data_IF_730868914252
#
_entry.id   IF_730868914252
#
_cell.length_a   1.000
_cell.length_b   1.000
_cell.length_c   1.000
_cell.angle_alpha   90.00
_cell.angle_beta   90.00
_cell.angle_gamma   90.00
#
_symmetry.space_group_name_H-M   'P 1'
#
loop_
_entity.id
_entity.type
_entity.pdbx_description
1 polymer ?
#
# COMPACT_ATOMS: atom_id res chain seq x y z
N UNK A 1 0.49 -22.85 10.61
CA UNK A 1 0.74 -21.40 10.26
C UNK A 1 0.52 -20.59 9.57
N UNK A 2 -0.55 -19.24 9.57
CA UNK A 2 -0.87 -18.71 9.17
C UNK A 2 -0.67 -18.00 7.16
N UNK A 3 -0.59 -18.19 6.53
CA UNK A 3 -0.24 -18.05 5.00
C UNK A 3 -0.69 -16.75 4.31
N UNK A 4 0.60 -15.87 4.51
CA UNK A 4 0.34 -14.87 4.32
C UNK A 4 0.33 -14.64 2.96
N UNK A 5 -0.63 -13.68 2.43
CA UNK A 5 -0.86 -13.47 1.07
C UNK A 5 -0.28 -12.39 0.53
N UNK A 6 0.30 -12.49 -0.56
CA UNK A 6 1.75 -11.43 -1.27
C UNK A 6 0.37 -10.75 -2.00
N UNK A 7 0.16 -9.28 -2.32
CA UNK A 7 -0.43 -8.42 -3.27
C UNK A 7 -0.10 -7.43 -3.81
N UNK A 8 0.25 -8.00 -5.37
CA UNK A 8 1.78 -6.80 -5.68
C UNK A 8 0.81 -5.90 -6.69
N UNK A 9 -0.66 -6.03 -7.31
CA UNK A 9 -1.51 -5.32 -7.74
C UNK A 9 -2.96 -5.34 -7.50
N UNK A 10 -3.52 -4.00 -7.03
CA UNK A 10 -5.09 -3.93 -6.30
C UNK A 10 -6.05 -4.59 -7.28
N UNK A 11 -5.92 -4.93 -8.57
CA UNK A 11 -6.99 -6.31 -9.17
C UNK A 11 -7.18 -7.35 -8.90
N UNK A 12 -5.47 -8.06 -8.27
CA UNK A 12 -5.92 -9.12 -7.52
C UNK A 12 -6.06 -9.19 -6.07
N UNK A 13 -6.71 -8.19 -5.76
CA UNK A 13 -7.23 -8.07 -4.26
C UNK A 13 -9.04 -9.13 -4.23
N UNK A 14 -9.49 -8.70 -5.33
CA UNK A 14 -10.42 -9.81 -5.64
C UNK A 14 -10.78 -11.07 -5.96
N UNK A 15 -9.91 -11.42 -6.68
CA UNK A 15 -9.74 -12.81 -7.07
C UNK A 15 -8.95 -13.51 -5.59
N UNK A 16 -8.55 -13.74 -4.56
CA UNK A 16 -8.35 -14.02 -3.11
C UNK A 16 -9.47 -14.26 -2.80
N UNK A 17 -10.84 -13.26 -2.54
CA UNK A 17 -12.40 -13.63 -1.92
C UNK A 17 -13.07 -14.48 -2.67
N UNK A 18 -12.75 -14.32 -4.17
CA UNK A 18 -13.65 -15.39 -4.86
C UNK A 18 -12.72 -16.74 -4.71
N UNK A 19 -11.39 -17.10 -4.67
CA UNK A 19 -10.42 -18.50 -4.58
C UNK A 19 -10.85 -18.90 -2.80
N UNK A 20 -10.65 -17.87 -1.86
CA UNK A 20 -11.20 -18.43 -0.46
C UNK A 20 -13.04 -18.48 -0.02
N UNK A 21 -13.90 -17.65 -1.04
CA UNK A 21 -15.00 -18.37 -0.86
C UNK A 21 -15.23 -19.71 -1.81
N UNK A 22 -14.67 -19.99 -2.84
CA UNK A 22 -14.93 -21.39 -3.49
C UNK A 22 -13.97 -22.75 -2.72
N UNK A 23 -13.44 -22.51 -1.76
CA UNK A 23 -12.77 -23.03 -0.66
C UNK A 23 -13.41 -23.40 0.52
N UNK A 24 -14.38 -22.80 0.64
CA UNK A 24 -15.58 -22.89 1.84
C UNK A 24 -16.19 -23.50 1.18
N UNK A 25 -16.73 -23.50 -0.35
CA UNK A 25 -18.01 -24.06 -0.57
C UNK A 25 -17.39 -25.12 -0.88
N UNK A 26 -16.48 -26.04 -1.12
CA UNK A 26 -15.91 -27.53 -1.21
C UNK A 26 -16.56 -28.41 -0.18
N UNK A 27 -16.64 -27.89 1.00
CA UNK A 27 -17.36 -28.44 2.35
C UNK A 27 -18.41 -28.64 2.71
N UNK A 28 -19.78 -29.94 2.33
CA UNK A 28 -20.91 -29.73 2.39
C UNK A 28 -21.87 -29.16 3.14
N UNK A 29 -22.25 -28.68 3.62
CA UNK A 29 -23.10 -27.96 4.65
C UNK A 29 -24.35 -26.72 3.96
N UNK A 30 -25.28 -27.29 3.64
CA UNK A 30 -27.39 -26.23 3.47
C UNK A 30 -27.15 -25.41 5.02
N UNK A 31 -26.72 -24.08 4.72
CA UNK A 31 -27.07 -23.07 5.51
C UNK A 31 -27.14 -21.61 5.61
N UNK A 32 -27.84 -20.84 6.28
CA UNK A 32 -28.09 -19.66 5.64
C UNK A 32 -26.73 -18.73 5.19
N UNK A 33 -26.82 -17.72 4.51
CA UNK A 33 -25.60 -16.69 4.37
C UNK A 33 -24.93 -16.43 5.90
N UNK A 34 -23.68 -16.99 5.92
CA UNK A 34 -22.57 -16.21 7.15
C UNK A 34 -22.38 -14.87 7.16
N UNK A 35 -23.05 -13.78 7.77
CA UNK A 35 -22.20 -12.50 7.57
C UNK A 35 -21.08 -12.59 7.64
N UNK A 36 -20.66 -11.84 6.68
CA UNK A 36 -19.10 -11.91 6.12
C UNK A 36 -18.03 -11.38 7.64
N UNK A 37 -17.58 -12.73 8.48
CA UNK A 37 -17.12 -12.73 9.30
C UNK A 37 -15.08 -11.94 8.83
N UNK A 38 -14.85 -11.24 9.79
CA UNK A 38 -13.92 -10.49 9.46
C UNK A 38 -12.68 -11.83 9.12
N UNK A 39 -11.93 -11.46 7.85
CA UNK A 39 -11.11 -12.65 7.37
C UNK A 39 -10.03 -12.99 8.27
N UNK A 40 -9.85 -13.98 9.00
CA UNK A 40 -8.90 -14.39 10.01
C UNK A 40 -7.39 -13.81 9.03
N UNK A 41 -7.72 -13.66 7.61
CA UNK A 41 -6.77 -13.82 6.63
C UNK A 41 -5.47 -12.40 7.27
N UNK A 42 -3.92 -13.01 6.96
CA UNK A 42 -2.88 -11.81 7.10
C UNK A 42 -2.86 -11.79 5.47
N UNK A 43 -2.31 -10.27 5.15
CA UNK A 43 -2.44 -9.81 3.72
C UNK A 43 -1.17 -8.83 3.86
N UNK A 44 -0.66 -8.70 2.56
CA UNK A 44 0.74 -8.59 2.57
C UNK A 44 0.51 -7.27 1.20
N UNK A 45 0.34 -6.18 1.06
CA UNK A 45 -0.10 -5.34 0.58
C UNK A 45 1.75 -4.95 -0.35
N UNK A 46 1.94 -4.75 -1.07
CA UNK A 46 2.96 -4.59 -2.01
C UNK A 46 2.66 -3.36 -2.75
N UNK A 47 2.62 -2.21 -1.62
CA UNK A 47 2.38 -0.81 -2.16
C UNK A 47 2.53 0.00 -3.62
N UNK A 48 3.78 -0.38 -3.76
CA UNK A 48 4.42 0.56 -5.02
C UNK A 48 4.83 -0.55 -6.10
N UNK A 49 4.80 -1.67 -5.92
CA UNK A 49 5.22 -2.23 -7.12
C UNK A 49 4.07 -2.33 -8.74
N UNK A 50 3.28 -1.80 -8.18
CA UNK A 50 2.10 -1.55 -9.64
C UNK A 50 3.34 -0.32 -10.36
N UNK A 51 4.06 0.48 -9.76
CA UNK A 51 4.94 1.37 -10.82
C UNK A 51 5.66 0.67 -11.46
N UNK A 52 6.07 -0.64 -11.53
CA UNK A 52 6.37 -1.36 -12.46
C UNK A 52 6.15 -1.10 -13.85
N UNK A 53 4.35 -1.17 -13.81
CA UNK A 53 3.29 -1.32 -15.17
C UNK A 53 3.31 -0.05 -15.61
N UNK A 54 3.97 0.16 -16.73
CA UNK A 54 3.97 1.12 -18.11
C UNK A 54 2.43 2.27 -17.38
N UNK A 55 1.46 1.61 -17.70
CA UNK A 55 0.47 2.14 -17.71
C UNK A 55 -0.12 2.81 -16.08
N UNK A 56 0.11 2.55 -15.48
CA UNK A 56 0.34 3.16 -13.95
C UNK A 56 1.02 3.89 -13.76
N UNK A 57 2.33 3.95 -14.30
CA UNK A 57 3.94 5.05 -13.94
C UNK A 57 2.96 6.23 -14.95
N UNK A 58 2.11 5.90 -16.20
CA UNK A 58 2.36 6.59 -16.56
C UNK A 58 0.98 7.87 -16.01
N UNK A 59 0.17 7.12 -15.50
CA UNK A 59 -0.82 7.98 -14.67
C UNK A 59 -0.25 8.24 -13.61
N UNK A 60 0.66 8.12 -12.62
CA UNK A 60 1.28 8.72 -11.92
C UNK A 60 2.23 9.92 -12.30
N UNK A 61 2.72 9.67 -13.56
CA UNK A 61 3.67 11.02 -13.89
C UNK A 61 3.01 12.00 -13.73
N UNK A 62 3.93 13.27 -13.49
CA UNK A 62 3.64 15.17 -13.04
C UNK A 62 4.82 15.38 -13.56
N UNK A 63 4.62 16.03 -14.95
CA UNK A 63 5.64 17.09 -15.47
C UNK A 63 5.42 18.24 -14.85
N UNK A 64 4.58 18.91 -14.00
CA UNK A 64 5.01 20.27 -12.96
C UNK A 64 5.49 19.75 -12.07
N UNK A 65 5.87 18.72 -11.94
CA UNK A 65 6.89 18.90 -10.80
C UNK A 65 8.20 18.22 -11.04
N UNK A 66 8.83 18.50 -12.39
CA UNK A 66 10.24 18.32 -12.92
C UNK A 66 10.72 19.71 -12.50
N UNK A 67 12.06 19.08 -12.25
CA UNK A 67 13.08 20.02 -11.76
C UNK A 67 14.08 19.72 -12.47
N UNK A 68 14.96 20.73 -13.48
CA UNK A 68 15.86 20.53 -13.95
C UNK A 68 16.82 21.57 -13.17
N UNK A 69 17.87 20.32 -13.17
CA UNK A 69 19.22 20.91 -12.69
C UNK A 69 19.93 21.17 -13.92
N UNK A 70 21.03 22.24 -14.09
CA UNK A 70 21.62 22.47 -14.74
C UNK A 70 22.92 21.81 -13.83
N UNK A 71 24.31 21.02 -14.53
CA UNK A 71 25.20 20.65 -14.43
C UNK A 71 26.28 21.88 -14.50
N UNK A 72 26.61 22.31 -13.56
CA UNK A 72 28.17 23.21 -13.71
C UNK A 72 29.41 22.47 -14.09
N UNK A 73 29.08 21.35 -14.46
CA UNK A 73 30.13 20.29 -15.08
C UNK A 73 30.70 20.94 -16.91
N UNK A 74 31.72 20.91 -17.00
CA UNK A 74 32.37 21.68 -18.49
C UNK A 74 31.80 20.38 -19.32
N UNK A 75 30.83 19.77 -19.08
CA UNK A 75 29.95 18.91 -20.37
C UNK A 75 28.54 19.48 -20.68
N UNK A 76 28.13 20.39 -19.51
CA UNK A 76 26.56 20.80 -20.46
C UNK A 76 25.34 20.47 -20.23
N UNK A 77 25.81 19.36 -19.28
CA UNK A 77 24.71 18.06 -19.45
C UNK A 77 23.18 19.05 -18.37
N UNK A 78 22.24 18.64 -18.76
CA UNK A 78 21.23 18.92 -17.57
C UNK A 78 20.35 17.79 -17.36
N UNK A 79 20.33 17.47 -16.03
CA UNK A 79 19.51 16.32 -15.56
C UNK A 79 17.93 16.52 -14.95
N UNK A 80 17.12 15.78 -15.35
CA UNK A 80 15.73 16.00 -15.10
C UNK A 80 14.83 15.04 -13.90
N UNK A 81 14.72 15.88 -13.14
CA UNK A 81 13.76 15.14 -11.27
C UNK A 81 12.68 15.19 -11.58
N UNK A 82 11.66 14.26 -11.73
CA UNK A 82 10.25 14.39 -11.41
C UNK A 82 9.68 13.66 -10.38
N UNK A 83 8.76 14.52 -9.56
CA UNK A 83 8.39 13.55 -8.10
C UNK A 83 6.72 12.99 -9.21
N UNK A 84 6.97 11.76 -8.89
CA UNK A 84 5.41 10.95 -9.13
C UNK A 84 4.65 11.77 -8.36
N UNK A 85 3.03 11.98 -8.75
CA UNK A 85 1.78 11.79 -7.69
C UNK A 85 1.46 10.54 -8.00
N UNK A 86 1.22 10.00 -6.78
CA UNK A 86 1.10 8.78 -6.64
C UNK A 86 -0.63 8.53 -5.84
N UNK A 87 -1.11 9.48 -6.45
CA UNK A 87 -2.67 10.10 -5.75
C UNK A 87 -3.38 8.66 -7.22
N UNK A 88 -3.00 8.95 -7.74
CA UNK A 88 -3.81 7.66 -8.77
C UNK A 88 -3.77 6.34 -8.51
N UNK A 89 -2.57 5.82 -7.73
CA UNK A 89 -2.40 4.58 -6.91
C UNK A 89 -3.07 4.17 -5.87
N UNK A 90 -2.87 5.17 -4.55
CA UNK A 90 -2.99 5.34 -3.59
C UNK A 90 -5.36 5.57 -3.79
N UNK A 91 -6.11 5.82 -5.09
CA UNK A 91 -6.95 5.90 -4.76
C UNK A 91 -7.41 4.09 -5.34
N UNK A 92 -6.40 3.55 -6.60
CA UNK A 92 -6.59 2.06 -6.96
C UNK A 92 -6.52 1.09 -5.88
N UNK A 93 -5.98 0.99 -5.12
CA UNK A 93 -5.56 0.27 -3.73
C UNK A 93 -6.51 0.83 -2.76
N UNK A 94 -7.23 1.78 -2.40
CA UNK A 94 -8.67 2.46 -1.28
C UNK A 94 -9.40 1.66 -2.13
N UNK A 95 -9.93 1.78 -3.40
CA UNK A 95 -10.99 1.22 -4.06
C UNK A 95 -10.81 -0.63 -4.34
N UNK A 96 -9.64 -1.14 -4.47
CA UNK A 96 -9.65 -2.79 -4.21
C UNK A 96 -9.75 -2.94 -2.83
N UNK A 97 -9.35 -2.55 -1.69
CA UNK A 97 -9.19 -2.77 -0.31
C UNK A 97 -10.80 -2.26 0.07
N UNK A 98 -11.58 -1.18 -0.64
CA UNK A 98 -13.33 -1.26 -0.09
C UNK A 98 -14.09 -2.23 -1.02
N UNK A 99 -13.96 -3.00 -1.85
CA UNK A 99 -14.64 -3.91 -2.59
C UNK A 99 -14.48 -5.96 -1.32
N UNK A 100 -13.63 -5.65 -0.70
CA UNK A 100 -13.21 -6.75 -0.14
C UNK A 100 -13.73 -6.98 1.44
N UNK A 101 -13.95 -7.77 2.49
CA UNK A 101 -14.00 -7.84 3.72
C UNK A 101 -12.75 -7.13 4.15
N UNK A 102 -13.09 -6.18 5.46
CA UNK A 102 -11.70 -5.91 6.19
C UNK A 102 -10.73 -7.46 6.90
N UNK A 103 -9.71 -6.94 6.50
CA UNK A 103 -8.88 -7.69 7.13
C UNK A 103 -8.21 -7.78 8.54
N UNK A 104 -7.83 -8.95 9.41
CA UNK A 104 -7.69 -8.71 11.43
C UNK A 104 -6.09 -8.20 10.61
N UNK A 105 -5.17 -8.40 9.65
CA UNK A 105 -3.83 -8.31 10.05
C UNK A 105 -3.16 -7.66 8.53
N UNK A 106 -3.09 -6.43 8.07
CA UNK A 106 -2.48 -5.92 6.93
C UNK A 106 -1.23 -5.78 7.40
N UNK A 107 -0.22 -5.90 6.55
CA UNK A 107 1.43 -5.71 6.20
C UNK A 107 1.35 -4.77 5.08
N UNK A 108 1.71 -3.52 5.11
CA UNK A 108 2.24 -2.21 3.95
C UNK A 108 3.53 -3.03 3.69
N UNK A 109 3.76 -3.10 2.33
CA UNK A 109 5.28 -3.68 2.06
C UNK A 109 5.21 -2.61 1.06
N UNK A 110 6.61 -1.58 1.22
CA UNK A 110 7.07 -0.39 0.59
C UNK A 110 8.05 -0.64 0.48
N UNK A 111 8.62 -1.72 -0.61
CA UNK A 111 9.89 -1.58 -1.25
C UNK A 111 9.48 -1.14 -2.76
N UNK A 112 10.69 -0.38 -3.50
CA UNK A 112 10.64 0.16 -4.10
C UNK A 112 10.35 -1.35 -5.83
N UNK A 113 9.42 -0.36 -6.98
CA UNK A 113 9.20 -1.15 -7.69
C UNK A 113 10.54 -2.38 -8.23
N UNK A 114 10.28 -3.77 -8.42
CA UNK A 114 11.16 -4.17 -9.03
C UNK A 114 10.94 -4.83 -10.00
N UNK A 115 11.99 -4.75 -11.18
CA UNK A 115 11.30 -5.09 -12.60
C UNK A 115 10.50 -6.79 -12.61
N UNK A 116 9.79 -6.94 -13.05
CA UNK A 116 9.18 -7.81 -13.67
C UNK A 116 9.82 -8.91 -14.04
N UNK A 117 10.49 -9.65 -14.05
CA UNK A 117 10.61 -11.19 -14.52
C UNK A 117 9.91 -11.34 -15.75
N UNK A 118 9.82 -11.12 -17.43
CA UNK A 118 10.17 -11.10 -18.66
C UNK A 118 9.01 -9.93 -19.08
N UNK A 119 9.29 -8.49 -19.08
CA UNK A 119 8.62 -7.28 -19.59
C UNK A 119 10.09 -6.73 -19.73
N UNK A 120 11.24 -6.82 -20.50
CA UNK A 120 12.51 -6.48 -20.74
C UNK A 120 12.70 -5.45 -21.40
N UNK A 121 11.98 -4.47 -21.73
CA UNK A 121 12.05 -3.14 -22.49
C UNK A 121 11.70 -2.20 -21.60
N UNK A 122 10.50 -1.98 -20.66
CA UNK A 122 10.02 -0.49 -20.76
C UNK A 122 9.96 -0.06 -18.55
N UNK A 123 10.67 -1.26 -18.10
CA UNK A 123 10.38 -0.58 -16.88
C UNK A 123 11.07 0.28 -16.65
N UNK A 124 10.83 1.66 -16.09
CA UNK A 124 11.05 2.57 -15.48
C UNK A 124 11.75 2.61 -14.40
N UNK A 125 13.18 2.92 -13.70
CA UNK A 125 13.25 2.31 -11.88
C UNK A 125 12.89 4.04 -11.57
N UNK A 126 12.54 3.76 -10.51
CA UNK A 126 11.64 4.70 -9.85
C UNK A 126 12.23 5.05 -8.23
N UNK A 127 12.78 5.51 -7.66
CA UNK A 127 13.77 6.16 -6.49
C UNK A 127 12.29 6.81 -5.26
N UNK A 128 13.45 7.15 -4.02
CA UNK A 128 13.29 7.57 -3.20
C UNK A 128 13.14 9.36 -3.17
N UNK A 129 12.68 10.02 -2.22
CA UNK A 129 13.23 11.67 -2.36
C UNK A 129 14.24 12.11 -1.98
N UNK A 130 15.11 11.51 -0.92
CA UNK A 130 16.58 11.77 -0.56
C UNK A 130 17.68 10.77 -1.24
N UNK A 131 17.98 9.73 -1.78
CA UNK A 131 18.87 9.53 -2.32
C UNK A 131 18.90 9.30 -3.53
N UNK A 132 18.68 9.94 -4.77
CA UNK A 132 18.15 10.37 -5.96
C UNK A 132 20.12 9.77 -6.68
N UNK A 133 19.70 9.66 -7.69
CA UNK A 133 21.43 9.24 -8.41
C UNK A 133 21.74 10.77 -9.18
N UNK A 134 22.91 10.88 -9.66
CA UNK A 134 22.72 11.72 -11.04
C UNK A 134 22.35 11.49 -11.91
N UNK A 135 21.71 12.19 -12.85
CA UNK A 135 20.42 12.53 -14.13
C UNK A 135 18.95 12.35 -14.02
N UNK A 136 18.66 11.59 -14.83
CA UNK A 136 17.18 11.57 -15.16
C UNK A 136 16.30 10.58 -14.45
N UNK A 137 15.71 11.32 -13.16
CA UNK A 137 15.04 10.29 -12.28
C UNK A 137 13.35 10.52 -12.12
N UNK A 138 12.88 9.26 -11.67
CA UNK A 138 11.78 9.31 -11.01
C UNK A 138 12.03 9.22 -10.01
N UNK A 139 11.29 9.92 -9.11
CA UNK A 139 11.16 9.48 -7.51
C UNK A 139 9.75 9.52 -7.16
N UNK A 140 9.10 8.65 -5.82
CA UNK A 140 8.84 8.98 -4.68
C UNK A 140 8.74 9.70 -3.78
N UNK A 141 7.84 10.49 -3.46
CA UNK A 141 7.95 11.18 -2.08
C UNK A 141 7.50 10.46 -1.31
N UNK A 142 8.41 10.02 -0.10
CA UNK A 142 8.33 9.28 1.22
C UNK A 142 6.80 9.86 2.15
N UNK A 143 6.29 10.86 2.17
CA UNK A 143 5.70 11.25 2.65
C UNK A 143 4.04 11.03 2.20
N UNK A 144 4.20 10.81 1.11
CA UNK A 144 2.97 10.80 0.04
C UNK A 144 2.42 9.42 0.53
N UNK A 145 3.68 8.53 0.45
CA UNK A 145 3.64 6.85 0.63
C UNK A 145 2.95 6.53 2.41
N UNK A 146 3.54 7.77 2.91
CA UNK A 146 3.01 7.87 4.46
C UNK A 146 1.35 8.18 4.62
N UNK A 147 1.25 9.17 3.70
CA UNK A 147 -0.35 9.38 4.11
C UNK A 147 -1.33 8.61 3.02
N UNK A 148 -0.44 7.85 2.07
CA UNK A 148 -1.44 6.90 1.33
C UNK A 148 -1.84 5.57 2.75
N UNK A 149 -0.45 4.96 3.16
CA UNK A 149 -0.29 3.71 4.03
C UNK A 149 -1.35 4.10 5.23
N UNK A 150 -1.16 5.44 5.73
CA UNK A 150 -2.24 5.84 7.18
C UNK A 150 -3.68 6.13 6.67
N UNK A 151 -3.93 6.61 5.32
CA UNK A 151 -5.15 6.13 5.07
C UNK A 151 -6.03 5.17 4.63
N UNK A 152 -5.37 3.94 3.73
CA UNK A 152 -6.13 2.56 3.99
C UNK A 152 -5.85 1.86 5.07
N UNK A 153 -4.69 2.28 6.44
CA UNK A 153 -5.21 1.67 7.44
C UNK A 153 -6.26 2.06 8.39
N UNK A 154 -6.29 3.35 8.44
CA UNK A 154 -7.76 3.78 8.99
C UNK A 154 -8.71 3.31 8.47
N UNK A 155 -9.14 3.75 6.93
CA UNK A 155 -10.42 2.84 6.69
C UNK A 155 -10.43 1.40 6.97
N UNK A 156 -9.40 0.54 7.16
CA UNK A 156 -9.74 -0.70 7.06
C UNK A 156 -10.33 -0.88 8.61
N UNK A 157 -9.44 0.12 9.59
CA UNK A 157 -10.08 -0.19 10.93
C UNK A 157 -11.21 0.37 11.47
N UNK A 158 -11.93 1.73 10.53
CA UNK A 158 -13.41 2.32 10.33
C UNK A 158 -14.14 1.02 10.55
N UNK A 159 -13.52 -0.08 8.89
CA UNK A 159 -14.53 -0.95 8.76
C UNK A 159 -14.92 -2.44 9.49
N UNK A 160 -13.72 -2.76 9.79
CA UNK A 160 -13.23 -3.75 10.80
C UNK A 160 -14.21 -3.92 11.94
N UNK A 161 -14.54 -2.53 12.31
CA UNK A 161 -15.09 -2.83 13.72
C UNK A 161 -14.80 -3.14 15.25
N UNK A 162 -13.19 -3.58 14.70
CA UNK A 162 -12.61 -4.56 15.75
C UNK A 162 -11.36 -4.58 15.55
N UNK A 163 -10.54 -5.14 16.21
CA UNK A 163 -9.04 -5.05 16.43
C UNK A 163 -8.30 -5.67 14.79
N UNK A 164 -7.55 -4.26 14.29
CA UNK A 164 -7.12 -4.84 13.12
C UNK A 164 -5.19 -4.71 13.85
N UNK A 165 -4.46 -5.85 13.27
CA UNK A 165 -3.02 -4.95 13.70
C UNK A 165 -2.47 -5.12 12.04
N UNK A 166 -1.54 -4.06 12.12
CA UNK A 166 -0.65 -3.51 10.77
C UNK A 166 0.88 -3.58 11.11
N UNK A 167 1.48 -3.45 9.67
CA UNK A 167 3.09 -3.76 10.39
C UNK A 167 3.41 -3.06 9.16
N UNK A 168 4.87 -2.37 8.92
CA UNK A 168 5.39 -2.39 7.68
C UNK A 168 6.58 -2.83 7.10
N UNK A 169 6.88 -2.91 5.80
CA UNK A 169 8.12 -3.20 5.68
C UNK A 169 8.39 -2.52 4.30
N UNK A 170 9.96 -2.39 5.05
CA UNK A 170 10.77 -1.52 3.62
C UNK A 170 12.60 -2.22 4.04
N UNK A 171 12.98 -1.88 3.09
CA UNK A 171 14.72 -2.09 2.38
C UNK A 171 14.86 -0.53 2.50
N UNK A 172 15.93 -0.37 3.59
CA UNK A 172 17.03 0.63 4.05
C UNK A 172 17.48 1.06 3.23
N UNK A 173 18.14 -0.15 2.47
CA UNK A 173 19.38 0.10 1.23
C UNK A 173 18.80 0.95 0.26
N UNK A 174 17.41 0.84 0.09
CA UNK A 174 17.02 2.07 -1.31
C UNK A 174 16.98 3.33 -0.82
N UNK A 175 17.26 3.98 0.28
CA UNK A 175 17.68 5.18 -0.25
C UNK A 175 16.59 5.99 1.52
N UNK A 176 15.85 5.70 1.83
CA UNK A 176 14.62 5.96 2.39
C UNK A 176 14.89 6.77 3.42
N UNK A 177 14.40 7.87 3.91
CA UNK A 177 14.31 8.41 5.25
C UNK A 177 14.02 7.80 6.02
N UNK A 178 14.89 7.18 7.68
CA UNK A 178 14.48 5.97 8.43
C UNK A 178 13.44 6.79 8.99
N UNK A 179 13.95 8.22 9.84
CA UNK A 179 12.39 9.06 10.65
C UNK A 179 11.62 8.99 9.92
N UNK A 180 11.03 8.88 8.81
CA UNK A 180 9.91 9.26 8.36
C UNK A 180 9.55 8.11 8.09
N UNK A 181 9.38 6.70 7.97
CA UNK A 181 8.91 5.15 8.53
C UNK A 181 8.82 5.22 10.26
N UNK A 182 10.02 5.26 10.67
CA UNK A 182 9.64 5.15 12.23
C UNK A 182 8.33 5.99 12.85
N UNK A 183 7.86 7.07 11.82
CA UNK A 183 6.84 7.87 12.45
C UNK A 183 5.92 7.17 11.92
N UNK A 184 5.59 6.66 10.73
CA UNK A 184 4.53 5.82 10.39
C UNK A 184 4.07 4.48 11.24
N UNK A 185 5.42 3.82 11.62
CA UNK A 185 5.24 3.13 12.50
C UNK A 185 4.84 3.21 13.85
N UNK A 186 5.15 4.43 14.56
CA UNK A 186 4.29 5.08 15.46
C UNK A 186 2.89 5.30 15.57
N UNK A 187 2.40 5.70 13.91
CA UNK A 187 1.02 6.08 13.59
C UNK A 187 0.30 4.96 13.49
N UNK A 188 0.65 3.81 13.21
CA UNK A 188 0.06 2.22 12.84
C UNK A 188 -0.15 1.71 14.03
N UNK A 189 0.81 2.03 15.15
CA UNK A 189 0.41 1.49 16.73
C UNK A 189 -0.43 2.15 17.22
N UNK A 190 -0.40 3.56 17.01
CA UNK A 190 -1.45 4.63 17.82
C UNK A 190 -2.85 3.91 17.19
N UNK A 191 -3.15 3.93 15.83
CA UNK A 191 -4.15 3.36 15.24
C UNK A 191 -4.81 1.71 15.69
N UNK A 192 -3.94 1.44 16.28
CA UNK A 192 -4.21 -0.05 16.34
C UNK A 192 -4.82 -0.18 17.93
N UNK A 193 -4.32 0.93 18.90
CA UNK A 193 -4.54 0.69 20.33
C UNK A 193 -5.79 1.10 20.45
N UNK A 194 -6.55 2.19 19.74
CA UNK A 194 -7.81 2.94 19.93
C UNK A 194 -8.56 1.69 20.19
N UNK A 195 -9.48 1.75 21.05
CA UNK A 195 -10.76 1.21 21.13
C UNK A 195 -11.62 1.33 20.55
N UNK A 196 -12.55 0.85 19.61
CA UNK A 196 -13.55 1.41 19.42
C UNK A 196 -14.70 1.61 20.56
N UNK A 197 -15.31 2.47 20.70
CA UNK A 197 -16.34 2.65 21.78
C UNK A 197 -17.12 1.54 22.04
N UNK A 198 -16.68 0.97 23.20
CA UNK A 198 -18.02 -0.26 23.76
C UNK A 198 -18.78 0.79 23.94
N UNK A 199 -20.04 0.85 22.98
CA UNK A 199 -21.69 1.29 23.21
C UNK A 199 -21.79 1.09 24.13
N UNK A 200 -22.04 1.43 25.32
CA UNK A 200 -22.56 1.07 26.77
C UNK A 200 -23.69 0.24 26.50
N UNK A 201 -23.98 -0.72 26.93
CA UNK A 201 -24.82 -2.03 27.82
C UNK A 201 -24.88 -1.45 29.05
N UNK A 202 -26.19 -1.69 29.11
CA UNK A 202 -26.66 -1.51 30.23
C UNK A 202 -27.09 -0.09 31.07
N UNK A 203 -28.27 0.89 31.06
CA UNK A 203 -28.95 0.90 32.21
C UNK A 203 -30.06 0.58 31.61
N UNK A 204 -30.88 -0.87 32.19
CA UNK A 204 -32.35 -1.01 32.33
C UNK A 204 -32.16 -1.59 33.78
N UNK A 205 -33.14 -0.20 34.30
CA UNK A 205 -32.91 -0.17 35.88
C UNK A 205 -34.17 0.74 35.96
N UNK A 206 -35.63 -0.23 36.35
CA UNK A 206 -36.75 0.34 36.50
C UNK A 206 -37.99 1.39 36.83
#
# INVERSE_FOLDING_TARGET
MSKVETITDPDHLHEIHITAGLSSLSTGGSGAPPEPAPQTQKVKLVLLQPLANPDTLAACRNPDSRVTRISTSLSGGSSTREFLDIRPLSKAWRKATMKVPPFSHLIFDLTLPKANKGRNGSFQKVYWDVDMPQGDTLSVQARDVVNMVVTIATETRIRAKGNVCFDVVYDEAEGVAPRTFTVLDKQLVALQRFPGKKDGERANGI
#
